data_IF_783191631837
#
_entry.id   IF_783191631837
#
_cell.length_a   1.000
_cell.length_b   1.000
_cell.length_c   1.000
_cell.angle_alpha   90.00
_cell.angle_beta   90.00
_cell.angle_gamma   90.00
#
_symmetry.space_group_name_H-M   'P 1'
#
loop_
_entity.id
_entity.type
_entity.pdbx_description
1 polymer ?
#
# COMPACT_ATOMS: atom_id res chain seq x y z
N UNK A 1 -0.25 -18.55 -15.38
CA UNK A 1 1.55 -18.63 -16.18
C UNK A 1 1.21 -18.02 -17.50
N UNK A 2 1.87 -16.32 -17.12
CA UNK A 2 2.35 -15.16 -17.91
C UNK A 2 3.69 -15.60 -18.30
N UNK A 3 4.04 -16.35 -19.07
CA UNK A 3 4.95 -16.24 -19.91
C UNK A 3 5.55 -15.04 -20.48
N UNK A 4 6.77 -15.20 -19.72
CA UNK A 4 7.83 -13.85 -19.48
C UNK A 4 8.19 -12.94 -20.85
N UNK A 5 7.72 -13.53 -22.14
CA UNK A 5 7.77 -13.21 -23.60
C UNK A 5 7.05 -12.54 -23.79
N UNK A 6 6.87 -11.60 -23.63
CA UNK A 6 6.05 -10.54 -24.10
C UNK A 6 6.41 -8.63 -23.35
N UNK A 7 6.98 -9.06 -23.46
CA UNK A 7 7.44 -7.54 -22.50
C UNK A 7 7.54 -6.51 -24.41
N UNK A 8 7.39 -4.71 -23.77
CA UNK A 8 7.19 -4.63 -24.77
C UNK A 8 8.26 -3.72 -25.07
N UNK A 9 9.00 -4.39 -26.48
CA UNK A 9 10.10 -4.45 -26.98
C UNK A 9 10.07 -2.60 -26.87
N UNK A 10 9.04 -2.03 -27.87
CA UNK A 10 9.27 -0.92 -27.69
C UNK A 10 9.74 0.44 -27.12
N UNK A 11 9.49 0.43 -25.80
CA UNK A 11 10.02 1.34 -24.68
C UNK A 11 11.05 0.70 -23.58
N UNK A 12 11.70 -0.56 -23.97
CA UNK A 12 12.31 -1.15 -23.15
C UNK A 12 12.77 -0.66 -21.65
N UNK A 13 13.37 0.82 -22.42
CA UNK A 13 14.50 1.46 -21.08
C UNK A 13 13.26 2.46 -20.11
N UNK A 14 12.30 2.36 -20.02
CA UNK A 14 10.88 3.07 -19.30
C UNK A 14 10.39 1.55 -18.52
N UNK A 15 10.20 0.78 -19.19
CA UNK A 15 9.53 -0.57 -18.90
C UNK A 15 10.39 -1.36 -17.82
N UNK A 16 11.58 -1.20 -18.49
CA UNK A 16 12.58 -2.43 -17.38
C UNK A 16 12.60 -2.38 -16.24
N UNK A 17 12.85 -1.05 -15.47
CA UNK A 17 12.83 -0.61 -14.01
C UNK A 17 11.40 -1.32 -13.04
N UNK A 18 10.38 -1.19 -13.86
CA UNK A 18 8.92 -1.63 -13.46
C UNK A 18 8.87 -3.26 -13.73
N UNK A 19 9.40 -3.41 -14.51
CA UNK A 19 9.38 -5.02 -15.18
C UNK A 19 10.65 -5.65 -14.18
N UNK A 20 11.62 -4.89 -13.46
CA UNK A 20 12.45 -5.82 -12.84
C UNK A 20 11.73 -5.90 -11.35
N UNK A 21 11.07 -4.58 -11.37
CA UNK A 21 9.90 -4.32 -9.83
C UNK A 21 9.32 -5.82 -9.48
N UNK A 22 8.72 -5.84 -10.29
CA UNK A 22 7.60 -7.10 -10.23
C UNK A 22 7.67 -8.08 -10.51
N UNK A 23 9.53 -8.50 -11.26
CA UNK A 23 9.65 -9.69 -10.82
C UNK A 23 10.74 -10.21 -9.98
N UNK A 24 11.23 -9.12 -9.46
CA UNK A 24 12.39 -9.24 -8.35
C UNK A 24 13.78 -9.12 -8.97
N UNK A 25 14.01 -9.00 -9.97
CA UNK A 25 15.24 -8.93 -10.57
C UNK A 25 15.85 -7.25 -10.56
N UNK A 26 17.29 -7.33 -10.81
CA UNK A 26 18.21 -6.47 -10.85
C UNK A 26 18.16 -5.34 -9.32
N UNK A 27 18.51 -4.25 -9.14
CA UNK A 27 18.81 -3.48 -8.24
C UNK A 27 17.67 -3.11 -7.66
N UNK A 28 17.29 -3.28 -5.90
CA UNK A 28 16.04 -3.47 -5.70
C UNK A 28 15.50 -1.65 -5.92
N UNK A 29 16.26 -0.81 -5.48
CA UNK A 29 16.54 0.17 -6.27
C UNK A 29 15.94 0.83 -7.37
N UNK A 30 15.97 0.11 -8.37
CA UNK A 30 16.13 0.62 -9.71
C UNK A 30 14.44 1.45 -10.34
N UNK A 31 13.60 0.77 -9.61
CA UNK A 31 12.44 1.58 -10.06
C UNK A 31 12.26 2.96 -9.28
N UNK A 32 12.53 3.33 -8.23
CA UNK A 32 12.81 4.51 -7.66
C UNK A 32 13.60 5.43 -7.80
N UNK A 33 14.61 5.24 -8.12
CA UNK A 33 16.10 5.70 -9.13
C UNK A 33 15.73 5.87 -10.35
N UNK A 34 14.66 5.51 -11.18
CA UNK A 34 14.65 5.72 -12.55
C UNK A 34 13.67 7.32 -12.46
N UNK A 35 12.93 7.55 -11.35
CA UNK A 35 12.17 8.25 -11.39
C UNK A 35 12.79 9.78 -11.02
N UNK A 36 12.10 11.11 -11.35
CA UNK A 36 12.54 12.16 -10.57
C UNK A 36 12.23 12.52 -9.03
N UNK A 37 12.99 13.05 -8.34
CA UNK A 37 12.76 13.43 -6.93
C UNK A 37 11.46 13.34 -5.94
N UNK A 38 10.45 14.58 -6.99
CA UNK A 38 9.48 14.93 -6.39
C UNK A 38 8.25 13.58 -6.94
N UNK A 39 8.90 12.62 -8.16
CA UNK A 39 7.78 11.58 -8.15
C UNK A 39 8.44 10.63 -7.12
N UNK A 40 9.30 10.48 -7.05
CA UNK A 40 9.57 9.17 -5.88
C UNK A 40 8.92 9.59 -4.24
N UNK A 41 8.98 11.28 -3.86
CA UNK A 41 8.13 11.37 -3.06
C UNK A 41 6.52 10.93 -2.66
N UNK A 42 6.01 11.12 -3.80
CA UNK A 42 4.65 11.25 -4.45
C UNK A 42 4.34 9.55 -4.49
N UNK A 43 5.18 8.94 -4.94
CA UNK A 43 5.04 7.73 -5.17
C UNK A 43 5.25 6.73 -3.91
N UNK A 44 6.10 7.15 -2.86
CA UNK A 44 5.86 6.87 -1.42
C UNK A 44 4.95 7.17 -0.49
N UNK A 45 4.18 8.23 -0.71
CA UNK A 45 3.12 8.61 -0.33
C UNK A 45 2.23 7.95 -0.48
N UNK A 46 1.66 7.62 -1.99
CA UNK A 46 0.67 7.11 -2.71
C UNK A 46 0.67 5.64 -2.41
N UNK A 47 1.76 5.05 -2.13
CA UNK A 47 2.00 3.78 -1.65
C UNK A 47 1.55 3.15 -0.28
N UNK A 48 1.99 4.25 0.47
CA UNK A 48 1.17 4.30 2.12
C UNK A 48 -0.29 4.60 2.19
N UNK A 49 -0.76 5.61 1.17
CA UNK A 49 -2.29 5.53 0.91
C UNK A 49 -2.54 4.46 0.94
N UNK A 50 -2.09 3.84 -0.57
CA UNK A 50 -2.85 2.83 -0.99
C UNK A 50 -2.89 1.16 -0.10
N UNK A 51 -2.03 1.27 0.66
CA UNK A 51 -1.82 0.33 1.61
C UNK A 51 -2.79 0.50 2.80
N UNK A 52 -2.95 1.33 3.35
CA UNK A 52 -3.94 2.11 4.28
C UNK A 52 -5.57 1.73 3.80
N UNK A 53 -5.69 2.00 2.70
CA UNK A 53 -6.90 2.19 1.78
C UNK A 53 -7.34 0.21 1.49
N UNK A 54 -6.10 -0.34 1.64
CA UNK A 54 -6.23 -1.94 1.20
C UNK A 54 -6.31 -2.75 2.52
N UNK A 55 -5.69 -2.33 3.82
CA UNK A 55 -5.79 -3.01 5.05
C UNK A 55 -7.01 -2.20 5.93
N UNK A 56 -7.67 -1.24 5.32
CA UNK A 56 -8.91 -1.08 5.94
C UNK A 56 -10.10 -1.97 4.76
N UNK A 57 -9.81 -1.84 4.14
CA UNK A 57 -11.07 -2.61 3.02
C UNK A 57 -10.97 -3.93 2.59
N UNK A 58 -10.28 -4.60 3.02
CA UNK A 58 -9.41 -6.41 2.91
C UNK A 58 -8.62 -6.85 3.89
N UNK A 59 -8.59 -6.08 4.58
CA UNK A 59 -8.19 -7.17 6.13
C UNK A 59 -8.33 -6.62 7.57
N UNK A 60 -9.08 -5.84 7.95
CA UNK A 60 -9.99 -5.07 8.69
C UNK A 60 -9.15 -4.27 10.12
N UNK A 61 -7.82 -4.10 9.16
CA UNK A 61 -6.98 -3.81 10.34
C UNK A 61 -6.60 -1.83 9.43
N UNK A 62 -7.57 -1.68 11.00
CA UNK A 62 -8.15 -0.08 11.06
C UNK A 62 -6.81 1.27 11.48
N UNK A 63 -6.06 1.58 10.34
CA UNK A 63 -4.98 2.54 10.97
C UNK A 63 -4.63 3.68 9.98
N UNK A 64 -3.81 4.86 10.13
CA UNK A 64 -3.68 5.90 9.22
C UNK A 64 -5.20 6.71 9.36
N UNK A 65 -5.57 7.17 8.36
CA UNK A 65 -6.76 7.68 8.47
C UNK A 65 -8.35 7.08 8.66
N UNK A 66 -7.82 5.80 9.23
CA UNK A 66 -8.76 4.63 9.74
C UNK A 66 -8.94 4.40 10.86
N UNK A 67 -7.88 5.24 11.72
CA UNK A 67 -7.41 5.06 13.09
C UNK A 67 -8.59 5.70 13.99
N UNK A 68 -9.45 4.42 14.79
CA UNK A 68 -10.53 4.99 15.60
C UNK A 68 -10.12 5.75 17.22
N UNK A 69 -8.75 6.13 17.30
CA UNK A 69 -8.53 6.74 18.27
C UNK A 69 -8.15 5.76 19.62
N UNK A 70 -8.49 4.89 19.45
CA UNK A 70 -8.35 3.68 20.58
C UNK A 70 -7.40 3.19 20.49
N UNK A 71 -6.74 2.37 21.25
CA UNK A 71 -5.58 1.12 20.46
C UNK A 71 -6.49 -0.30 20.27
N UNK A 72 -6.66 -0.74 19.88
CA UNK A 72 -7.25 -2.22 19.40
C UNK A 72 -6.05 -3.19 20.09
N UNK A 73 -6.38 -3.51 21.02
CA UNK A 73 -5.25 -4.72 21.58
C UNK A 73 -4.82 -5.87 20.67
N UNK A 74 -3.39 -6.03 20.43
CA UNK A 74 -3.26 -7.41 19.61
C UNK A 74 -2.38 -7.04 18.14
N UNK A 75 -2.84 -5.92 17.43
CA UNK A 75 -2.62 -4.96 16.67
C UNK A 75 -1.32 -4.15 16.55
N UNK A 76 -0.17 -4.38 16.10
CA UNK A 76 1.03 -3.76 15.61
C UNK A 76 0.68 -2.46 15.06
N UNK A 77 -0.45 -1.69 14.54
CA UNK A 77 -0.10 -1.12 13.85
C UNK A 77 -1.31 -0.04 14.55
N UNK A 78 -2.03 -0.30 14.90
CA UNK A 78 -2.93 0.45 15.85
C UNK A 78 -3.10 0.99 16.82
N UNK A 79 -1.73 1.64 16.82
CA UNK A 79 -1.33 3.02 17.87
C UNK A 79 -0.86 4.58 17.23
N UNK A 80 -1.59 5.53 17.23
CA UNK A 80 -1.16 6.93 16.83
C UNK A 80 -2.30 7.50 15.64
N UNK A 81 -1.92 8.67 15.52
CA UNK A 81 -2.91 9.38 14.53
C UNK A 81 -2.41 8.98 12.83
N UNK A 82 -2.63 9.55 11.95
CA UNK A 82 -2.18 9.26 10.83
C UNK A 82 -0.74 9.95 10.59
N UNK A 83 -0.29 10.56 11.07
CA UNK A 83 1.33 11.41 10.89
C UNK A 83 2.08 10.36 11.51
N UNK A 84 1.99 9.90 13.21
CA UNK A 84 2.85 8.43 13.47
C UNK A 84 2.61 7.07 12.64
N UNK A 85 1.72 6.89 11.67
CA UNK A 85 1.36 6.04 11.19
C UNK A 85 2.56 6.25 9.88
N UNK A 86 2.31 7.10 9.08
CA UNK A 86 3.17 7.25 7.84
C UNK A 86 4.63 7.31 8.67
N UNK A 87 4.88 7.83 9.90
CA UNK A 87 6.34 8.27 10.11
C UNK A 87 6.70 7.08 10.37
N UNK A 88 5.86 5.54 10.78
CA UNK A 88 6.19 4.21 10.92
C UNK A 88 6.52 3.77 9.65
N UNK A 89 5.61 3.96 8.46
CA UNK A 89 5.66 3.29 6.98
C UNK A 89 7.36 3.77 6.48
N UNK A 90 7.40 5.45 7.00
CA UNK A 90 8.94 6.00 6.46
C UNK A 90 10.19 5.43 7.12
N UNK A 91 9.92 4.32 8.32
CA UNK A 91 11.14 4.13 9.20
C UNK A 91 11.01 2.43 8.55
N UNK A 92 10.09 2.10 8.34
CA UNK A 92 10.04 0.90 7.53
C UNK A 92 10.91 0.81 6.02
N UNK A 93 10.40 1.81 5.38
CA UNK A 93 11.35 1.77 3.52
C UNK A 93 12.28 2.37 3.79
N UNK A 94 13.35 3.22 4.94
CA UNK A 94 14.20 3.52 5.34
C UNK A 94 15.49 2.31 5.61
N UNK A 95 14.73 1.17 6.15
CA UNK A 95 15.07 -0.23 6.52
C UNK A 95 15.38 -0.56 4.93
N UNK A 96 15.11 -0.50 4.13
CA UNK A 96 14.71 -1.75 2.82
C UNK A 96 16.06 -1.04 1.69
N UNK A 97 16.18 -2.00 0.86
CA UNK A 97 17.04 -1.29 -0.23
C UNK A 97 16.43 -0.83 -1.32
N UNK A 98 15.01 -0.20 -1.77
CA UNK A 98 14.17 0.43 -2.78
C UNK A 98 14.38 1.57 -2.79
N UNK A 99 14.96 2.34 -1.85
CA UNK A 99 14.85 4.25 -1.78
C UNK A 99 16.42 4.39 -2.94
N UNK A 100 16.29 5.50 -3.67
CA UNK A 100 17.36 5.90 -4.14
C UNK A 100 18.20 6.23 -3.14
N UNK A 101 19.97 6.28 -3.74
CA UNK A 101 20.83 6.63 -3.22
C UNK A 101 21.01 8.04 -2.41
N UNK A 102 20.15 8.62 -3.33
CA UNK A 102 20.23 10.19 -2.85
C UNK A 102 19.07 10.70 -1.42
N UNK A 103 18.31 9.72 -1.50
CA UNK A 103 17.64 10.10 0.53
C UNK A 103 18.48 9.67 1.19
N UNK A 104 18.12 10.94 2.17
CA UNK A 104 18.66 11.25 3.23
C UNK A 104 17.63 11.81 4.36
N UNK A 105 18.11 12.02 5.23
CA UNK A 105 16.98 12.92 6.19
C UNK A 105 16.29 13.91 5.63
N UNK A 106 17.24 15.03 4.99
CA UNK A 106 15.99 15.78 4.15
C UNK A 106 14.85 15.35 3.23
N UNK A 107 15.63 14.52 2.65
CA UNK A 107 14.10 14.34 1.06
C UNK A 107 13.36 13.09 2.42
N UNK A 108 13.43 12.86 3.31
CA UNK A 108 12.45 12.55 4.61
C UNK A 108 11.06 13.50 5.26
N UNK A 109 12.17 14.49 5.12
CA UNK A 109 11.60 15.47 5.90
C UNK A 109 10.55 16.25 4.84
N UNK A 110 10.96 16.10 3.47
CA UNK A 110 10.33 16.81 2.41
C UNK A 110 9.32 15.78 2.44
N UNK A 111 9.17 14.62 2.39
CA UNK A 111 7.91 13.80 2.20
C UNK A 111 7.09 13.46 3.07
N UNK A 112 7.74 14.02 4.16
CA UNK A 112 6.59 14.39 5.69
C UNK A 112 5.90 15.52 5.64
N UNK A 113 6.43 16.58 4.69
CA UNK A 113 6.04 17.54 4.80
C UNK A 113 4.80 17.71 3.26
N UNK A 114 5.28 17.04 2.40
CA UNK A 114 4.50 16.99 1.41
C UNK A 114 3.24 16.17 1.78
N UNK A 115 3.31 14.66 2.80
CA UNK A 115 2.22 14.22 2.95
C UNK A 115 1.41 14.58 4.12
N UNK A 116 1.83 15.65 4.90
CA UNK A 116 1.23 16.24 6.23
C UNK A 116 0.18 17.78 5.26
N UNK A 117 0.33 18.20 4.35
CA UNK A 117 -0.24 19.18 3.53
C UNK A 117 -1.69 18.79 3.44
N UNK A 118 -2.60 19.16 4.30
CA UNK A 118 -4.51 19.44 3.85
C UNK A 118 -4.53 19.77 2.93
N UNK A 119 -3.72 20.54 2.08
CA UNK A 119 -4.23 21.06 0.45
C UNK A 119 -3.74 20.31 -0.60
N UNK A 120 -2.71 19.53 -0.26
CA UNK A 120 -2.22 18.89 -1.27
C UNK A 120 -3.11 17.49 -1.78
N UNK A 121 -3.24 17.11 -3.19
CA UNK A 121 -3.72 16.11 -3.43
C UNK A 121 -2.99 14.68 -3.03
N UNK A 122 -2.03 14.76 -2.86
CA UNK A 122 -0.51 13.79 -2.15
C UNK A 122 -1.31 13.82 -0.45
N UNK A 123 -2.16 14.26 0.24
CA UNK A 123 -1.94 14.50 1.57
C UNK A 123 -2.62 13.18 2.33
N UNK A 124 -1.49 12.56 3.09
CA UNK A 124 -2.39 11.38 3.56
C UNK A 124 -3.66 11.46 4.26
N UNK A 125 -4.05 12.74 5.04
CA UNK A 125 -5.03 12.86 5.32
C UNK A 125 -6.58 12.48 4.46
N UNK A 126 -6.38 12.09 3.13
CA UNK A 126 -7.32 11.97 2.04
C UNK A 126 -6.85 10.55 1.70
N UNK A 127 -8.17 9.59 1.86
CA UNK A 127 -8.64 8.12 0.89
C UNK A 127 -7.92 8.57 -0.40
N UNK A 128 -6.94 7.74 -0.94
CA UNK A 128 -6.39 7.66 -2.18
C UNK A 128 -7.72 7.63 -3.55
N UNK A 129 -7.69 8.05 -4.07
CA UNK A 129 -8.85 8.03 -5.18
C UNK A 129 -8.26 6.69 -6.44
N UNK A 130 -8.52 5.67 -5.88
CA UNK A 130 -7.35 5.23 -7.21
C UNK A 130 -7.86 5.15 -8.71
N UNK A 131 -9.21 5.45 -8.99
CA UNK A 131 -9.59 5.75 -10.34
C UNK A 131 -8.33 6.66 -11.00
N UNK A 132 -8.13 7.61 -10.19
CA UNK A 132 -7.01 8.90 -10.62
C UNK A 132 -6.08 8.68 -10.62
N UNK A 133 -5.25 7.66 -10.01
CA UNK A 133 -3.31 7.18 -10.00
C UNK A 133 -2.95 7.25 -11.44
N UNK A 134 -3.55 6.17 -12.28
CA UNK A 134 -3.02 6.33 -13.94
C UNK A 134 -2.76 7.90 -14.42
N UNK A 135 -3.92 8.88 -14.08
CA UNK A 135 -3.49 10.01 -14.74
C UNK A 135 -2.75 10.79 -13.87
N UNK A 136 -2.63 11.05 -12.59
CA UNK A 136 -1.39 11.32 -12.00
C UNK A 136 -0.31 11.36 -12.52
N UNK A 137 -0.41 9.98 -13.06
CA UNK A 137 1.41 9.31 -13.69
C UNK A 137 1.19 9.03 -15.17
N UNK A 138 0.98 10.39 -15.46
CA UNK A 138 1.07 10.39 -16.85
C UNK A 138 0.65 9.56 -18.11
N UNK A 139 -0.61 8.55 -17.32
CA UNK A 139 -1.38 7.27 -18.13
C UNK A 139 -0.53 6.32 -17.49
N UNK A 140 0.18 6.46 -17.27
CA UNK A 140 0.77 4.87 -16.66
C UNK A 140 -0.31 3.99 -16.02
N UNK A 141 -0.32 2.73 -16.87
CA UNK A 141 -1.33 1.84 -16.07
C UNK A 141 -0.86 1.11 -15.38
N UNK A 142 0.83 0.88 -14.69
CA UNK A 142 1.67 0.29 -14.55
C UNK A 142 1.74 0.49 -13.23
N UNK A 143 1.58 1.75 -12.79
CA UNK A 143 1.85 2.35 -11.38
C UNK A 143 1.19 1.77 -10.07
N UNK A 144 0.14 1.60 -10.57
CA UNK A 144 -0.83 0.86 -9.37
C UNK A 144 -0.44 -0.26 -9.30
N UNK A 145 0.48 -1.18 -9.68
CA UNK A 145 0.99 -2.85 -9.10
C UNK A 145 2.07 -2.17 -9.01
N UNK A 146 3.01 -0.88 -9.01
CA UNK A 146 3.90 -0.57 -8.62
C UNK A 146 4.47 -0.12 -6.96
N UNK A 147 2.73 0.34 -6.67
CA UNK A 147 2.13 1.20 -5.55
C UNK A 147 1.87 0.15 -4.37
N UNK A 148 1.42 -0.58 -5.09
CA UNK A 148 0.92 -2.49 -4.26
C UNK A 148 2.28 -3.00 -3.78
N UNK A 149 3.12 -3.13 -5.12
CA UNK A 149 4.62 -4.14 -4.92
C UNK A 149 5.47 -2.91 -3.60
N UNK A 150 5.28 -1.98 -3.78
CA UNK A 150 6.33 -0.64 -2.93
C UNK A 150 5.82 -1.04 -1.80
N UNK A 151 4.48 -0.83 -1.24
CA UNK A 151 3.80 -1.14 -0.02
C UNK A 151 3.79 -2.72 0.63
N UNK A 152 3.79 -3.28 -0.32
CA UNK A 152 4.10 -4.57 0.20
C UNK A 152 5.83 -4.93 0.23
N UNK A 153 6.84 -4.25 -0.39
CA UNK A 153 8.11 -4.47 -0.02
C UNK A 153 8.51 -3.85 1.77
N UNK A 154 7.78 -2.31 1.87
CA UNK A 154 8.04 -2.01 3.04
C UNK A 154 7.17 -2.57 4.26
N UNK A 155 5.99 -2.75 4.39
CA UNK A 155 5.16 -3.22 5.29
C UNK A 155 5.17 -4.90 5.70
N UNK A 156 5.95 -6.04 4.43
CA UNK A 156 5.27 -7.39 4.42
C UNK A 156 3.87 -7.62 4.32
N UNK A 157 3.96 -8.78 3.52
CA UNK A 157 2.44 -9.35 3.34
C UNK A 157 2.24 -10.18 4.80
N UNK A 158 0.47 -9.86 5.15
CA UNK A 158 0.12 -10.20 6.19
C UNK A 158 0.66 -9.09 7.80
N UNK A 159 1.15 -8.05 7.19
CA UNK A 159 1.32 -7.16 8.64
C UNK A 159 2.50 -7.78 9.49
N UNK A 160 3.00 -9.09 9.44
CA UNK A 160 4.20 -10.03 10.14
C UNK A 160 5.68 -9.25 10.08
N UNK A 161 5.35 -7.77 9.66
CA UNK A 161 7.36 -7.06 9.55
C UNK A 161 7.26 -7.26 8.27
N UNK A 162 9.06 -6.43 8.11
CA UNK A 162 9.70 -6.37 6.78
C UNK A 162 9.98 -8.10 6.37
N UNK A 163 9.70 -8.34 4.87
CA UNK A 163 10.42 -9.44 4.26
C UNK A 163 11.79 -10.02 4.71
N UNK A 164 11.88 -11.19 5.52
CA UNK A 164 12.79 -11.67 6.39
C UNK A 164 13.99 -12.54 4.98
N UNK A 165 13.61 -13.20 4.10
CA UNK A 165 13.93 -13.88 3.00
C UNK A 165 13.29 -14.14 1.73
N UNK A 166 13.73 -14.37 0.80
CA UNK A 166 13.38 -14.08 -0.47
C UNK A 166 11.80 -15.17 -1.04
N UNK A 167 11.18 -15.91 -0.32
CA UNK A 167 9.93 -16.53 0.27
C UNK A 167 8.47 -15.52 -0.22
N UNK A 168 8.65 -14.37 0.70
CA UNK A 168 7.44 -13.44 -0.08
C UNK A 168 7.32 -13.10 -0.75
N UNK A 169 8.41 -13.31 -1.94
CA UNK A 169 7.99 -12.38 -3.50
C UNK A 169 7.23 -13.73 -3.94
N UNK A 170 8.15 -15.01 -3.53
CA UNK A 170 7.37 -16.12 -4.72
C UNK A 170 5.65 -16.31 -4.12
N UNK A 171 5.26 -16.46 -2.57
CA UNK A 171 4.15 -15.80 -2.14
C UNK A 171 3.13 -14.76 -2.87
N UNK A 172 3.72 -13.76 -2.90
CA UNK A 172 3.14 -12.57 -4.11
C UNK A 172 2.74 -12.62 -5.38
N UNK A 173 3.94 -12.98 -5.69
CA UNK A 173 3.97 -13.53 -7.61
C UNK A 173 2.81 -14.62 -7.49
N UNK A 174 2.83 -15.89 -6.80
CA UNK A 174 1.31 -16.60 -6.85
C UNK A 174 0.28 -16.10 -6.68
N UNK A 175 -0.15 -14.83 -6.25
CA UNK A 175 -1.47 -14.09 -5.83
C UNK A 175 -1.51 -13.72 -7.11
N UNK A 176 -0.93 -13.13 -7.71
CA UNK A 176 -0.66 -12.13 -8.80
C UNK A 176 -0.59 -12.89 -9.70
N UNK A 177 -0.36 -14.36 -9.84
CA UNK A 177 -0.31 -14.99 -10.93
C UNK A 177 -1.74 -15.91 -11.36
N UNK A 178 -2.29 -15.56 -9.85
CA UNK A 178 -3.82 -16.53 -10.13
C UNK A 178 -4.96 -15.75 -10.89
N UNK A 179 -5.85 -16.39 -11.75
CA UNK A 179 -7.17 -15.79 -12.21
C UNK A 179 -7.33 -15.37 -11.61
N UNK A 180 -8.41 -14.16 -11.82
CA UNK A 180 -9.37 -13.09 -11.09
C UNK A 180 -10.57 -13.83 -10.38
N UNK A 181 -10.93 -14.93 -10.68
CA UNK A 181 -11.79 -16.16 -9.84
C UNK A 181 -11.11 -17.11 -9.17
N UNK A 182 -10.36 -17.39 -9.14
CA UNK A 182 -9.22 -18.36 -8.01
C UNK A 182 -9.01 -17.48 -6.99
N UNK A 183 -8.44 -15.60 -7.17
CA UNK A 183 -8.20 -15.06 -6.16
C UNK A 183 -9.64 -14.61 -5.78
N UNK A 184 -10.81 -14.24 -6.61
CA UNK A 184 -12.18 -14.20 -5.90
C UNK A 184 -12.39 -15.50 -4.89
N UNK A 185 -11.83 -16.62 -5.05
CA UNK A 185 -12.15 -17.92 -4.13
C UNK A 185 -11.62 -18.20 -2.73
N UNK A 186 -10.24 -17.54 -2.59
CA UNK A 186 -9.26 -17.33 -1.97
C UNK A 186 -9.82 -16.06 -0.57
N UNK A 187 -10.32 -15.34 -1.25
CA UNK A 187 -11.09 -14.24 -0.54
C UNK A 187 -12.03 -14.58 0.48
N UNK A 188 -13.22 -15.19 -0.71
CA UNK A 188 -14.20 -15.05 -0.48
C UNK A 188 -15.07 -15.97 0.63
N UNK A 189 -13.82 -16.68 1.54
CA UNK A 189 -14.44 -16.84 2.68
C UNK A 189 -14.19 -16.10 4.04
N UNK A 190 -13.64 -15.25 3.90
CA UNK A 190 -12.72 -13.83 4.24
C UNK A 190 -14.25 -12.78 4.53
N UNK A 191 -14.94 -13.20 2.75
CA UNK A 191 -15.67 -11.64 2.49
C UNK A 191 -17.07 -12.43 3.53
N UNK A 192 -17.19 -14.01 3.28
CA UNK A 192 -18.28 -14.70 3.26
C UNK A 192 -18.55 -14.30 4.99
N UNK A 193 -17.51 -14.41 5.56
CA UNK A 193 -17.45 -14.25 7.25
C UNK A 193 -17.38 -12.94 7.06
N UNK A 194 -17.05 -11.68 7.04
CA UNK A 194 -17.71 -10.46 7.46
C UNK A 194 -19.11 -10.23 7.01
N UNK A 195 -19.56 -10.48 5.62
CA UNK A 195 -21.06 -10.69 5.73
C UNK A 195 -21.81 -11.47 6.62
N UNK A 196 -21.27 -12.23 6.80
CA UNK A 196 -21.87 -12.99 8.04
C UNK A 196 -22.35 -12.14 9.41
N UNK A 197 -20.96 -12.03 9.78
CA UNK A 197 -20.59 -11.04 11.08
C UNK A 197 -21.55 -9.74 11.16
N UNK A 198 -21.63 -9.17 9.66
CA UNK A 198 -22.45 -7.93 9.43
C UNK A 198 -23.80 -8.39 9.86
N UNK A 199 -24.55 -9.67 9.49
CA UNK A 199 -25.74 -9.97 9.14
C UNK A 199 -26.10 -10.19 10.73
N UNK A 200 -25.27 -10.69 11.42
CA UNK A 200 -25.37 -11.00 12.73
C UNK A 200 -25.56 -10.38 14.00
N UNK A 201 -24.77 -9.06 13.70
CA UNK A 201 -24.20 -7.83 14.57
C UNK A 201 -25.16 -6.33 13.44
N UNK A 202 -25.17 -6.42 12.49
CA UNK A 202 -25.93 -5.34 12.08
C UNK A 202 -26.57 -4.32 12.82
N UNK A 203 -27.76 -5.09 13.16
CA UNK A 203 -28.93 -4.63 13.97
C UNK A 203 -28.71 -3.81 15.95
N UNK A 204 -27.14 -4.55 16.01
CA UNK A 204 -26.86 -3.88 17.36
C UNK A 204 -26.02 -2.86 17.33
N UNK A 205 -25.23 -2.51 15.69
CA UNK A 205 -24.63 -1.11 15.86
C UNK A 205 -25.23 0.08 15.30
N UNK A 206 -26.82 -0.22 15.03
CA UNK A 206 -27.39 0.76 14.59
C UNK A 206 -28.30 1.42 16.37
N UNK A 207 -28.20 -0.19 17.25
CA UNK A 207 -29.58 0.60 18.20
C UNK A 207 -28.65 1.40 19.23
N UNK A 208 -27.13 1.32 19.13
CA UNK A 208 -26.18 1.85 20.18
C UNK A 208 -26.16 3.42 19.66
N UNK A 209 -26.78 3.89 18.89
CA UNK A 209 -26.25 5.54 18.34
C UNK A 209 -27.80 6.60 19.00
N UNK A 210 -28.71 5.53 19.22
CA UNK A 210 -29.79 6.42 19.45
C UNK A 210 -29.93 6.75 21.28
N UNK A 211 -29.12 6.13 22.20
CA UNK A 211 -29.06 6.78 23.91
C UNK A 211 -27.89 7.57 24.11
N UNK A 212 -28.10 8.81 23.51
CA UNK A 212 -27.79 10.12 24.73
C UNK A 212 -28.33 10.81 25.04
N UNK A 213 -28.43 10.75 26.98
CA UNK A 213 -29.29 10.95 28.10
C UNK A 213 -29.13 12.49 28.14
N UNK A 214 -30.57 13.28 28.01
CA UNK A 214 -30.68 14.16 28.82
C UNK A 214 -31.66 13.91 29.76
#
# INVERSE_FOLDING_TARGET
MLTGDRCQKAHWSKHKPFCNLAQGKGSPDAYLSSKEHDEVLRIIIDAYRLRVETDHASRDEDHGIYYPGNPIDGLVWVKGDAIDDFQRFLDLIEGTEILPKWWKFEDRMECLMMAIDKDSPESIFKPINQSEIPTRYGGDTSIRVALATIAEMVVGYDGKGPAKDDTWFREFQEFLDLHPEERARLIKPSVDMAEQIMKEYGDDFQATSTEAPN
#
